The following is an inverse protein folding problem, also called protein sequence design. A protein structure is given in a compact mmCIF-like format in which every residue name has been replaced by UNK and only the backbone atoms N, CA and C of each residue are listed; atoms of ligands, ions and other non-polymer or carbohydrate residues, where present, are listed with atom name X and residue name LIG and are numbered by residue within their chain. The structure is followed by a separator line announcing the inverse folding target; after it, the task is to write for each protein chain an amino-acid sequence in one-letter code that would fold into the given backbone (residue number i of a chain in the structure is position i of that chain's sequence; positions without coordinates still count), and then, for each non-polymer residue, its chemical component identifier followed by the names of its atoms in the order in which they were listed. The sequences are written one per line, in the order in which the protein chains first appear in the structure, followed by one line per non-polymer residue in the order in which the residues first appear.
data_IF_470517230739
#
_entry.id   IF_470517230739
#
_cell.length_a   1.000
_cell.length_b   1.000
_cell.length_c   1.000
_cell.angle_alpha   90.00
_cell.angle_beta   90.00
_cell.angle_gamma   90.00
#
_symmetry.space_group_name_H-M   'P 1'
#
loop_
_entity.id
_entity.type
_entity.pdbx_description
1 polymer ?
#
# COMPACT_ATOMS: atom_id res chain seq x y z
N UNK A 1 28.34 -10.41 -16.68
CA UNK A 1 27.19 -11.06 -15.93
C UNK A 1 26.48 -12.41 -16.74
N UNK A 2 26.96 -13.81 -16.14
CA UNK A 2 26.42 -14.56 -17.67
C UNK A 2 25.36 -15.59 -16.44
N UNK A 3 24.25 -15.86 -17.30
CA UNK A 3 23.75 -16.45 -16.55
C UNK A 3 23.71 -18.61 -16.95
N UNK A 4 23.87 -19.29 -15.68
CA UNK A 4 24.49 -20.51 -15.50
C UNK A 4 23.34 -21.98 -15.15
N UNK A 5 22.58 -22.51 -15.76
CA UNK A 5 22.11 -23.56 -15.03
C UNK A 5 22.61 -24.66 -14.41
N UNK A 6 22.03 -24.44 -12.67
CA UNK A 6 22.65 -25.34 -11.72
C UNK A 6 21.79 -26.27 -11.44
N UNK A 7 22.26 -27.32 -11.07
CA UNK A 7 21.33 -28.76 -10.45
C UNK A 7 21.13 -28.18 -8.84
N UNK A 8 19.45 -28.29 -8.55
CA UNK A 8 19.01 -27.79 -7.24
C UNK A 8 20.06 -28.52 -6.26
N UNK A 9 20.54 -30.12 -6.78
CA UNK A 9 21.16 -30.85 -5.56
C UNK A 9 22.84 -30.16 -5.14
N UNK A 10 22.90 -29.30 -6.22
CA UNK A 10 24.65 -29.07 -6.32
C UNK A 10 24.44 -27.51 -5.18
N UNK A 11 23.27 -26.37 -5.03
CA UNK A 11 22.77 -25.55 -4.68
C UNK A 11 23.23 -25.37 -2.65
N UNK A 12 23.60 -24.57 -2.03
CA UNK A 12 23.60 -24.84 -0.98
C UNK A 12 22.84 -23.37 0.00
N UNK A 13 21.81 -23.45 0.83
CA UNK A 13 21.26 -22.71 1.19
C UNK A 13 22.49 -22.06 2.55
N UNK A 14 22.41 -20.70 2.72
CA UNK A 14 23.32 -20.02 3.27
C UNK A 14 22.89 -19.88 5.20
N UNK A 15 23.98 -20.55 6.09
CA UNK A 15 23.49 -21.21 7.16
C UNK A 15 22.87 -20.48 8.24
N UNK A 16 23.16 -18.99 8.06
CA UNK A 16 23.12 -17.98 8.98
C UNK A 16 22.07 -17.09 7.81
N UNK A 17 21.56 -17.10 7.40
CA UNK A 17 20.27 -16.21 6.39
C UNK A 17 19.33 -15.44 7.98
N UNK A 18 19.49 -14.26 7.61
CA UNK A 18 19.12 -13.53 9.00
C UNK A 18 17.67 -13.20 8.81
N UNK A 19 17.07 -13.37 7.16
CA UNK A 19 15.65 -13.61 6.68
C UNK A 19 14.58 -14.64 7.03
N UNK A 20 13.94 -14.78 7.90
CA UNK A 20 12.67 -15.17 7.71
C UNK A 20 11.70 -14.99 6.44
N UNK A 21 11.50 -16.26 5.99
CA UNK A 21 10.85 -16.30 3.98
C UNK A 21 9.64 -16.92 4.14
N UNK A 22 9.65 -17.77 5.21
CA UNK A 22 8.44 -19.27 5.32
C UNK A 22 6.68 -18.67 4.65
N UNK A 23 6.69 -17.68 4.75
CA UNK A 23 5.37 -17.05 4.25
C UNK A 23 5.47 -16.63 3.18
N UNK A 24 6.39 -15.78 2.50
CA UNK A 24 7.07 -15.56 1.00
C UNK A 24 6.72 -16.70 -0.08
N UNK A 25 7.19 -17.86 0.56
CA UNK A 25 6.98 -18.98 -0.45
C UNK A 25 6.16 -19.19 -1.24
N UNK A 26 4.91 -19.06 -0.94
CA UNK A 26 3.76 -19.51 -1.64
C UNK A 26 3.81 -18.60 -2.91
N UNK A 27 3.55 -17.18 -2.44
CA UNK A 27 3.64 -16.67 -3.53
C UNK A 27 4.61 -16.47 -4.50
N UNK A 28 5.74 -16.58 -4.18
CA UNK A 28 7.29 -16.75 -5.25
C UNK A 28 6.71 -18.30 -5.37
N UNK A 29 6.57 -19.40 -5.40
CA UNK A 29 6.13 -20.51 -6.10
C UNK A 29 5.10 -20.17 -6.81
N UNK A 30 4.13 -19.09 -6.59
CA UNK A 30 2.76 -19.52 -7.80
C UNK A 30 3.70 -18.33 -9.03
N UNK A 31 4.45 -17.53 -8.81
CA UNK A 31 4.98 -16.33 -9.31
C UNK A 31 5.83 -17.26 -10.63
N UNK A 32 6.81 -18.50 -9.82
CA UNK A 32 7.71 -19.24 -10.77
C UNK A 32 6.70 -20.34 -11.73
N UNK A 33 5.96 -20.98 -11.25
CA UNK A 33 5.11 -21.56 -11.82
C UNK A 33 3.97 -20.91 -13.12
N UNK A 34 3.79 -19.75 -12.89
CA UNK A 34 3.09 -18.83 -14.06
C UNK A 34 4.62 -18.13 -14.83
N UNK A 35 5.44 -17.38 -14.78
CA UNK A 35 6.15 -16.96 -15.38
C UNK A 35 7.34 -17.48 -15.49
N UNK A 36 7.67 -18.90 -14.83
CA UNK A 36 9.04 -19.10 -14.77
C UNK A 36 9.64 -18.11 -13.98
N UNK A 37 11.02 -18.77 -13.99
CA UNK A 37 12.54 -17.79 -13.57
C UNK A 37 12.69 -17.03 -14.23
N UNK A 38 12.39 -15.77 -13.73
CA UNK A 38 12.92 -14.24 -14.72
C UNK A 38 14.15 -13.77 -13.36
N UNK A 39 14.15 -13.69 -12.14
CA UNK A 39 14.97 -13.57 -11.48
C UNK A 39 16.08 -14.67 -11.19
N UNK A 40 16.88 -14.98 -11.82
CA UNK A 40 18.10 -15.51 -11.50
C UNK A 40 18.34 -15.88 -9.92
N UNK A 41 19.12 -16.94 -9.10
CA UNK A 41 19.43 -17.00 -7.87
C UNK A 41 21.35 -16.01 -8.23
N UNK A 42 21.60 -15.61 -6.90
CA UNK A 42 22.93 -15.48 -6.82
C UNK A 42 23.80 -16.57 -5.97
N UNK A 43 24.90 -16.89 -6.52
CA UNK A 43 25.73 -17.49 -5.90
C UNK A 43 27.29 -17.62 -5.67
N UNK A 44 27.29 -17.94 -4.77
CA UNK A 44 29.01 -17.91 -4.61
C UNK A 44 29.98 -19.04 -5.99
N UNK A 45 31.07 -19.14 -5.68
CA UNK A 45 32.45 -19.74 -6.47
C UNK A 45 31.87 -21.60 -5.53
N UNK A 46 31.48 -21.94 -4.61
CA UNK A 46 31.11 -22.99 -4.12
C UNK A 46 29.61 -23.15 -3.72
N UNK A 47 29.09 -22.94 -4.64
CA UNK A 47 27.11 -22.98 -4.76
C UNK A 47 26.65 -22.37 -3.76
N UNK A 48 27.02 -21.66 -2.51
CA UNK A 48 26.50 -21.25 -1.72
C UNK A 48 25.23 -20.21 -2.38
N UNK A 49 24.50 -19.74 -1.65
CA UNK A 49 23.19 -18.75 -2.29
C UNK A 49 23.53 -17.71 -1.39
N UNK A 50 24.09 -16.59 -2.16
CA UNK A 50 23.99 -15.44 -1.80
C UNK A 50 22.88 -14.36 -1.73
N UNK A 51 21.77 -14.64 -3.00
CA UNK A 51 20.36 -14.10 -3.16
C UNK A 51 19.52 -15.06 -3.50
N UNK A 52 18.64 -15.27 -3.10
CA UNK A 52 17.36 -15.97 -3.75
C UNK A 52 17.06 -17.06 -3.05
N UNK A 53 17.01 -17.35 -1.37
CA UNK A 53 16.52 -18.52 -0.74
C UNK A 53 14.88 -18.92 -0.99
N UNK A 54 14.06 -17.53 -0.72
CA UNK A 54 12.34 -17.68 -1.08
C UNK A 54 12.20 -18.35 -2.35
N UNK A 55 12.85 -18.32 -3.71
CA UNK A 55 13.24 -18.71 -4.78
C UNK A 55 13.70 -20.42 -5.24
N UNK A 56 14.69 -20.43 -4.44
CA UNK A 56 15.31 -21.94 -3.68
C UNK A 56 14.55 -22.72 -3.32
N UNK A 57 13.84 -22.45 -2.22
CA UNK A 57 12.51 -23.27 -1.59
C UNK A 57 11.35 -23.63 -2.08
N UNK A 58 10.76 -22.38 -3.13
CA UNK A 58 9.75 -22.53 -3.79
C UNK A 58 10.20 -23.37 -5.13
N UNK A 59 11.29 -23.25 -5.38
CA UNK A 59 11.92 -24.28 -6.75
C UNK A 59 11.78 -25.51 -6.09
N UNK A 60 12.41 -25.65 -4.84
CA UNK A 60 12.11 -26.91 -4.48
C UNK A 60 11.04 -27.78 -4.23
N UNK A 61 10.07 -26.79 -3.83
CA UNK A 61 8.46 -27.15 -3.94
C UNK A 61 7.64 -27.70 -5.05
N UNK A 62 8.07 -27.40 -6.17
CA UNK A 62 8.12 -27.30 -7.49
C UNK A 62 8.66 -28.83 -8.28
N UNK A 63 9.45 -28.89 -7.27
CA UNK A 63 10.25 -30.38 -8.09
C UNK A 63 11.54 -30.10 -9.39
N UNK A 64 11.85 -29.06 -9.26
CA UNK A 64 12.92 -28.04 -10.54
C UNK A 64 14.31 -29.13 -10.31
N UNK A 65 14.53 -29.74 -11.48
CA UNK A 65 15.83 -30.41 -11.46
C UNK A 65 17.23 -29.24 -11.73
N UNK A 66 17.09 -28.11 -11.84
CA UNK A 66 18.11 -26.93 -12.18
C UNK A 66 17.20 -25.59 -11.83
N UNK A 67 18.50 -24.95 -11.55
CA UNK A 67 17.71 -23.40 -11.63
C UNK A 67 19.08 -22.45 -12.25
N UNK A 68 18.36 -21.11 -12.79
CA UNK A 68 19.76 -20.21 -13.21
C UNK A 68 19.91 -19.50 -12.33
N UNK A 69 21.13 -19.29 -12.40
CA UNK A 69 22.14 -18.59 -11.09
C UNK A 69 23.22 -17.74 -11.95
N UNK A 70 23.27 -16.51 -11.08
CA UNK A 70 24.52 -15.79 -11.79
C UNK A 70 25.61 -16.17 -10.50
N UNK A 71 26.71 -16.32 -10.64
CA UNK A 71 27.59 -16.58 -10.15
C UNK A 71 28.51 -14.65 -9.53
N UNK A 72 28.63 -14.76 -8.53
CA UNK A 72 29.32 -13.88 -8.24
C UNK A 72 30.83 -13.87 -7.32
N UNK A 73 31.80 -14.06 -8.86
CA UNK A 73 33.09 -15.15 -8.85
C UNK A 73 33.87 -13.73 -8.48
N UNK A 74 33.15 -12.00 -8.85
CA UNK A 74 33.68 -11.00 -9.25
C UNK A 74 33.67 -10.32 -7.37
N UNK A 75 33.19 -11.16 -6.34
CA UNK A 75 33.19 -10.77 -4.88
C UNK A 75 34.08 -11.11 -3.93
N UNK A 76 34.65 -10.64 -3.28
CA UNK A 76 35.17 -11.20 -2.31
C UNK A 76 34.37 -11.60 -0.79
N UNK A 77 34.71 -12.36 -0.09
CA UNK A 77 33.99 -12.85 1.15
C UNK A 77 33.21 -11.86 2.03
N UNK A 78 33.99 -10.67 2.19
CA UNK A 78 32.99 -9.40 2.73
C UNK A 78 31.78 -9.13 2.13
N UNK A 79 32.62 -8.57 0.71
CA UNK A 79 31.38 -8.43 -0.33
C UNK A 79 30.56 -9.34 -0.15
N UNK A 80 30.38 -10.20 -0.53
CA UNK A 80 29.30 -11.28 -0.21
C UNK A 80 28.15 -11.33 0.77
N UNK A 81 29.14 -11.17 1.84
CA UNK A 81 28.35 -11.16 3.04
C UNK A 81 27.23 -9.83 3.20
N UNK A 82 27.96 -8.66 2.70
CA UNK A 82 27.83 -7.67 2.79
C UNK A 82 26.11 -7.37 1.62
N UNK A 83 26.28 -8.10 0.84
CA UNK A 83 25.40 -8.62 -0.35
C UNK A 83 24.38 -9.13 -0.11
N UNK A 84 24.55 -9.83 0.78
CA UNK A 84 23.60 -10.73 1.15
C UNK A 84 22.69 -9.93 2.09
N UNK A 85 23.17 -8.89 3.05
CA UNK A 85 22.09 -8.38 3.60
C UNK A 85 21.56 -7.01 2.69
N UNK A 86 22.61 -6.53 1.99
CA UNK A 86 21.98 -5.53 1.30
C UNK A 86 20.15 -5.65 0.21
N UNK A 87 21.04 -6.63 -0.29
CA UNK A 87 19.97 -7.12 -1.35
C UNK A 87 18.25 -7.79 -0.53
N UNK A 88 18.37 -8.06 0.68
CA UNK A 88 17.33 -8.17 1.33
C UNK A 88 17.33 -6.29 1.79
N UNK A 89 18.02 -5.82 2.70
CA UNK A 89 17.30 -4.26 2.96
C UNK A 89 16.93 -3.06 2.38
N UNK A 90 17.26 -3.05 1.43
CA UNK A 90 17.15 -2.33 0.34
C UNK A 90 15.26 -2.41 -0.02
N UNK A 91 14.90 -3.02 -0.19
CA UNK A 91 13.49 -3.45 -0.54
C UNK A 91 12.46 -3.21 0.75
N UNK A 92 12.96 -2.74 2.05
CA UNK A 92 12.07 -2.06 3.04
C UNK A 92 12.13 -0.88 2.82
N UNK A 93 13.02 0.07 1.97
CA UNK A 93 12.89 1.32 2.06
C UNK A 93 11.66 1.75 0.53
N UNK A 94 11.45 0.72 0.29
CA UNK A 94 10.52 1.09 -0.93
C UNK A 94 8.78 1.06 -0.70
N UNK A 95 7.81 2.24 -1.00
CA UNK A 95 6.43 2.22 -0.85
C UNK A 95 5.77 1.84 -2.25
N UNK A 96 4.42 1.23 -2.34
CA UNK A 96 3.89 1.45 -2.81
C UNK A 96 3.37 2.98 -3.71
N UNK A 97 2.87 3.44 -4.35
CA UNK A 97 2.04 4.32 -4.86
C UNK A 97 0.70 3.95 -5.13
N UNK A 98 -0.10 4.01 -4.12
CA UNK A 98 -1.69 3.13 -3.71
C UNK A 98 -2.60 3.26 -4.78
N UNK A 99 -2.33 4.54 -5.73
CA UNK A 99 -2.69 5.38 -6.60
C UNK A 99 -3.01 4.53 -7.92
N UNK A 100 -1.28 4.41 -8.15
CA UNK A 100 -0.89 3.57 -9.41
C UNK A 100 -1.41 2.52 -9.13
N UNK A 101 -1.52 1.62 -7.74
CA UNK A 101 -0.94 0.05 -7.79
C UNK A 101 -2.57 -0.37 -8.22
N UNK A 102 -3.50 0.35 -7.26
CA UNK A 102 -5.02 0.26 -8.08
C UNK A 102 -5.49 0.40 -9.27
N UNK A 103 -4.91 1.04 -10.11
CA UNK A 103 -4.59 1.76 -10.95
C UNK A 103 -4.51 -0.05 -12.29
N UNK A 104 -3.18 -0.33 -11.63
CA UNK A 104 -2.49 -0.96 -12.72
C UNK A 104 -3.45 -2.64 -12.27
N UNK A 105 -3.72 -2.89 -10.91
CA UNK A 105 -4.21 -4.03 -10.58
C UNK A 105 -5.52 -4.03 -10.95
N UNK A 106 -6.51 -2.66 -11.45
CA UNK A 106 -7.99 -2.89 -11.79
C UNK A 106 -7.70 -3.31 -13.12
N UNK A 107 -7.11 -2.75 -14.13
CA UNK A 107 -6.44 -3.00 -15.40
C UNK A 107 -5.96 -4.37 -15.82
N UNK A 108 -5.66 -5.22 -14.81
CA UNK A 108 -5.25 -6.66 -14.80
C UNK A 108 -6.37 -7.39 -14.66
N UNK A 109 -7.22 -6.85 -13.82
CA UNK A 109 -8.30 -8.05 -13.42
C UNK A 109 -9.32 -7.48 -14.23
N UNK A 110 -9.45 -6.13 -14.87
CA UNK A 110 -10.32 -6.31 -16.28
C UNK A 110 -9.82 -6.74 -17.51
N UNK A 111 -8.75 -7.50 -17.26
CA UNK A 111 -8.20 -8.02 -18.28
C UNK A 111 -8.17 -10.25 -17.93
N UNK A 112 -9.01 -10.31 -16.77
CA UNK A 112 -9.35 -11.69 -16.30
C UNK A 112 -8.04 -12.28 -15.54
N UNK A 113 -6.66 -11.44 -15.11
CA UNK A 113 -5.92 -11.64 -14.30
C UNK A 113 -6.07 -11.57 -12.96
N UNK A 114 -6.36 -12.58 -12.16
CA UNK A 114 -6.03 -12.86 -11.08
C UNK A 114 -4.66 -12.26 -10.73
N UNK A 115 -4.51 -11.36 -9.58
CA UNK A 115 -3.42 -11.03 -8.89
C UNK A 115 -3.27 -11.58 -7.48
N UNK A 116 -4.03 -12.27 -6.76
CA UNK A 116 -4.14 -13.18 -5.33
C UNK A 116 -3.17 -14.09 -5.07
N UNK A 117 -2.93 -14.72 -6.29
CA UNK A 117 -2.45 -15.78 -6.25
C UNK A 117 -0.55 -15.38 -5.81
N UNK A 118 -0.57 -14.25 -6.22
CA UNK A 118 0.67 -13.23 -5.81
C UNK A 118 0.88 -12.65 -4.71
N UNK A 119 -0.20 -12.09 -4.06
CA UNK A 119 -0.35 -11.81 -2.34
C UNK A 119 -0.78 -10.03 -2.49
N UNK A 120 -1.65 -10.24 -3.78
CA UNK A 120 -2.59 -8.87 -4.18
C UNK A 120 -3.70 -9.46 -3.78
N UNK A 121 -4.12 -8.96 -2.41
CA UNK A 121 -5.59 -9.29 -2.01
C UNK A 121 -6.54 -8.16 -2.31
N UNK A 122 -7.40 -8.82 -2.13
CA UNK A 122 -8.81 -7.36 -2.95
C UNK A 122 -9.14 -6.54 -0.91
N UNK A 123 -8.86 -5.08 -1.04
CA UNK A 123 -8.72 -4.48 0.32
C UNK A 123 -9.90 -5.00 1.41
N UNK A 124 -10.99 -5.56 0.46
CA UNK A 124 -11.92 -6.02 1.40
C UNK A 124 -11.92 -7.06 2.67
N UNK A 125 -10.69 -8.09 2.45
CA UNK A 125 -9.77 -8.79 3.31
C UNK A 125 -9.00 -8.59 4.61
N UNK A 126 -8.47 -7.57 4.23
CA UNK A 126 -7.63 -6.49 4.98
C UNK A 126 -8.23 -6.20 6.33
N UNK A 127 -9.36 -5.52 5.96
CA UNK A 127 -10.01 -4.82 6.98
C UNK A 127 -10.26 -5.71 8.40
N UNK A 128 -10.97 -6.93 8.15
CA UNK A 128 -11.07 -7.73 8.86
C UNK A 128 -9.72 -7.95 9.76
N UNK A 129 -8.62 -8.62 9.36
CA UNK A 129 -7.43 -8.59 10.17
C UNK A 129 -7.02 -7.39 10.68
N UNK A 130 -7.13 -6.06 10.17
CA UNK A 130 -6.89 -4.67 10.97
C UNK A 130 -7.95 -4.37 12.12
N UNK A 131 -9.18 -4.93 11.88
CA UNK A 131 -10.22 -4.30 13.07
C UNK A 131 -9.82 -5.76 14.14
N UNK A 132 -9.70 -6.80 14.20
CA UNK A 132 -9.33 -7.59 14.88
C UNK A 132 -8.33 -7.35 15.71
N UNK A 133 -7.21 -6.38 15.16
CA UNK A 133 -6.07 -6.19 15.89
C UNK A 133 -6.14 -4.71 16.83
N UNK A 134 -7.58 -4.30 16.17
CA UNK A 134 -7.56 -2.29 16.76
C UNK A 134 -8.31 -2.68 18.20
N UNK A 135 -9.37 -3.59 18.28
CA UNK A 135 -10.09 -3.67 19.60
C UNK A 135 -8.93 -3.98 20.38
N UNK A 136 -8.22 -4.38 20.36
CA UNK A 136 -7.14 -4.41 21.79
C UNK A 136 -6.31 -3.65 21.85
N UNK A 137 -6.42 -2.57 21.17
CA UNK A 137 -5.40 -0.96 21.55
C UNK A 137 -6.19 -0.19 21.68
N UNK A 138 -6.36 0.24 23.22
CA UNK A 138 -7.10 1.53 23.81
C UNK A 138 -6.51 2.48 22.84
N UNK A 139 -7.18 3.37 22.67
CA UNK A 139 -7.20 5.02 21.47
C UNK A 139 -6.44 5.38 22.71
N UNK A 140 -4.66 5.79 22.21
CA UNK A 140 -4.17 6.38 23.72
C UNK A 140 -3.95 8.08 22.51
N UNK A 141 -4.74 8.28 23.04
CA UNK A 141 -4.74 10.31 23.21
C UNK A 141 -3.89 10.93 22.02
N UNK A 142 -5.15 11.90 21.40
CA UNK A 142 -4.54 12.96 20.78
C UNK A 142 -3.99 14.00 22.35
N UNK A 143 -2.68 14.21 22.28
CA UNK A 143 -2.45 15.21 23.62
C UNK A 143 -3.40 16.86 23.30
N UNK A 144 -4.26 16.48 24.31
CA UNK A 144 -5.58 17.76 24.71
C UNK A 144 -4.13 18.48 25.57
N UNK A 145 -3.82 19.74 25.48
CA UNK A 145 -3.09 20.58 26.67
C UNK A 145 -4.21 20.97 27.61
N UNK A 146 -4.14 21.56 28.66
CA UNK A 146 -5.20 21.39 29.69
C UNK A 146 -5.86 23.01 29.67
N UNK A 147 -5.68 23.37 28.88
CA UNK A 147 -6.65 24.79 28.10
C UNK A 147 -7.03 24.95 26.60
N UNK A 148 -7.18 23.73 25.91
CA UNK A 148 -7.69 23.78 24.86
C UNK A 148 -8.78 23.10 24.63
N UNK A 149 -10.23 23.72 24.57
CA UNK A 149 -11.22 23.18 24.63
C UNK A 149 -11.60 23.53 22.89
N UNK A 150 -12.03 22.24 22.43
CA UNK A 150 -12.46 21.78 20.83
C UNK A 150 -13.36 21.11 20.83
N UNK A 151 -14.33 21.48 19.95
CA UNK A 151 -15.58 21.37 20.00
C UNK A 151 -15.66 20.54 18.35
N UNK A 152 -15.59 19.01 18.34
CA UNK A 152 -15.92 18.60 16.85
C UNK A 152 -17.07 17.73 16.10
N UNK A 153 -16.35 18.31 14.66
CA UNK A 153 -17.93 17.41 13.89
C UNK A 153 -17.32 16.12 13.04
N UNK A 154 -17.95 14.96 13.27
CA UNK A 154 -17.59 14.00 12.82
C UNK A 154 -18.83 13.57 12.12
N UNK A 155 -18.66 13.36 10.62
CA UNK A 155 -18.78 12.60 9.46
C UNK A 155 -18.82 11.66 9.18
N UNK A 156 -19.46 10.36 8.73
CA UNK A 156 -19.58 9.23 8.10
C UNK A 156 -20.42 8.91 6.80
N UNK A 157 -19.20 8.12 6.29
CA UNK A 157 -19.87 8.12 5.04
C UNK A 157 -19.84 7.01 4.56
N UNK A 158 -21.40 6.14 4.06
CA UNK A 158 -21.44 5.06 3.14
C UNK A 158 -20.74 4.36 2.32
N UNK A 159 -19.74 5.16 1.26
CA UNK A 159 -19.18 4.69 0.21
C UNK A 159 -17.81 5.79 0.14
N UNK A 160 -17.19 5.36 -0.44
CA UNK A 160 -15.26 5.76 -0.25
C UNK A 160 -15.65 6.78 -1.77
N UNK A 161 -16.66 7.11 -2.39
CA UNK A 161 -16.58 8.26 -3.47
C UNK A 161 -16.94 9.60 -2.53
N UNK A 162 -18.13 9.38 -1.59
CA UNK A 162 -18.38 10.82 -1.06
C UNK A 162 -17.63 11.43 -0.02
N UNK A 163 -16.81 10.28 0.69
CA UNK A 163 -15.67 10.35 1.29
C UNK A 163 -14.64 11.03 1.01
N UNK A 164 -14.14 11.07 -0.56
CA UNK A 164 -13.21 11.96 -1.40
C UNK A 164 -13.46 12.86 -1.52
N UNK A 165 -14.70 12.94 -2.37
CA UNK A 165 -15.03 14.24 -2.47
C UNK A 165 -15.38 15.11 -1.46
N UNK A 166 -15.62 14.63 -0.30
CA UNK A 166 -15.06 15.43 1.25
C UNK A 166 -14.17 16.26 1.68
N UNK A 167 -12.85 15.23 1.21
CA UNK A 167 -11.71 14.74 1.34
C UNK A 167 -11.44 16.65 0.56
N UNK A 168 -11.39 16.44 -0.46
CA UNK A 168 -10.96 17.30 -1.72
C UNK A 168 -11.68 18.88 -1.48
N UNK A 169 -13.21 18.67 -1.22
CA UNK A 169 -14.08 19.99 -1.06
C UNK A 169 -13.23 20.81 0.52
N UNK A 170 -13.04 20.24 1.49
CA UNK A 170 -12.42 20.38 2.73
C UNK A 170 -11.15 20.37 2.30
N UNK A 171 -10.06 20.22 1.42
CA UNK A 171 -8.99 20.22 1.21
C UNK A 171 -8.04 19.41 2.44
N UNK A 172 -8.77 18.15 2.99
CA UNK A 172 -8.09 17.66 3.80
C UNK A 172 -6.86 16.78 3.01
N UNK A 173 -5.79 16.49 3.68
CA UNK A 173 -4.55 16.09 3.25
C UNK A 173 -3.40 15.26 3.92
N UNK A 174 -3.11 14.58 3.74
CA UNK A 174 -1.53 13.70 4.54
C UNK A 174 -0.81 15.33 5.28
N UNK A 175 -1.54 14.22 6.62
CA UNK A 175 -0.50 15.19 8.19
C UNK A 175 0.13 14.17 8.73
N UNK A 176 1.58 14.20 9.10
CA UNK A 176 2.01 13.84 10.21
C UNK A 176 2.10 13.94 11.72
N UNK A 177 1.39 13.32 11.68
CA UNK A 177 1.00 13.17 13.48
C UNK A 177 1.80 12.83 14.15
N UNK A 178 2.05 14.05 15.91
CA UNK A 178 3.48 14.19 16.20
C UNK A 178 3.64 13.14 17.32
N UNK A 179 3.26 12.05 17.28
CA UNK A 179 3.78 10.77 17.70
C UNK A 179 6.04 10.44 18.03
N UNK A 180 5.90 10.63 18.92
CA UNK A 180 7.25 10.71 19.43
C UNK A 180 8.23 9.41 18.88
N UNK A 181 7.39 8.26 18.30
CA UNK A 181 7.94 7.32 17.79
C UNK A 181 6.98 6.33 16.52
N UNK A 182 8.09 7.00 15.20
CA UNK A 182 7.10 6.49 14.08
C UNK A 182 5.76 7.50 13.82
N UNK A 183 6.43 8.44 12.77
CA UNK A 183 5.19 9.32 12.28
C UNK A 183 3.84 8.82 11.77
N UNK A 184 3.03 8.39 12.29
CA UNK A 184 1.96 8.20 11.72
C UNK A 184 1.42 9.26 10.69
N UNK A 185 0.98 8.83 9.36
CA UNK A 185 0.68 9.73 8.88
C UNK A 185 -1.16 9.43 8.42
N UNK A 186 -1.66 10.72 8.83
CA UNK A 186 -3.27 10.60 9.42
C UNK A 186 -3.98 11.52 8.24
N UNK A 187 -5.11 11.41 7.84
CA UNK A 187 -5.79 12.77 6.88
C UNK A 187 -6.24 13.38 7.66
N UNK A 188 -6.14 14.98 7.61
CA UNK A 188 -6.48 15.89 8.69
C UNK A 188 -6.59 16.92 8.15
N UNK A 189 -7.46 18.48 8.58
CA UNK A 189 -7.13 19.69 8.70
C UNK A 189 -7.71 20.03 9.80
N UNK A 190 -6.95 20.97 10.16
CA UNK A 190 -7.47 22.28 11.19
C UNK A 190 -8.23 23.29 10.41
N UNK A 191 -9.52 23.50 10.46
CA UNK A 191 -10.60 24.54 9.31
C UNK A 191 -11.24 25.31 10.68
N UNK A 192 -11.34 26.59 11.32
CA UNK A 192 -11.84 27.24 12.29
C UNK A 192 -13.30 27.10 11.85
N UNK A 193 -14.03 27.25 12.73
CA UNK A 193 -15.54 26.96 12.55
C UNK A 193 -16.20 28.53 12.48
N UNK A 194 -15.89 29.54 12.22
CA UNK A 194 -16.36 30.83 11.59
C UNK A 194 -16.23 30.73 10.29
N UNK A 195 -15.06 30.25 9.47
CA UNK A 195 -14.42 29.42 7.86
C UNK A 195 -15.33 28.44 7.32
N UNK A 196 -15.63 27.28 8.41
CA UNK A 196 -16.31 26.90 8.54
C UNK A 196 -17.83 27.42 8.02
N UNK A 197 -18.18 27.55 8.67
CA UNK A 197 -19.63 28.14 8.69
C UNK A 197 -20.21 29.51 7.55
N UNK A 198 -19.05 30.36 7.28
CA UNK A 198 -19.12 31.12 5.96
C UNK A 198 -19.66 30.29 4.66
N UNK A 199 -18.29 28.74 4.39
CA UNK A 199 -18.73 28.07 3.72
C UNK A 199 -20.03 27.24 3.49
N UNK A 200 -20.61 26.75 4.30
CA UNK A 200 -21.73 26.39 4.27
C UNK A 200 -22.90 27.15 4.24
N UNK A 201 -22.84 28.04 4.59
CA UNK A 201 -23.62 29.49 4.18
C UNK A 201 -23.70 29.94 2.65
N UNK A 202 -22.48 30.03 1.62
CA UNK A 202 -22.26 30.53 0.13
C UNK A 202 -23.12 29.39 -0.07
N UNK A 203 -23.84 28.15 -0.27
CA UNK A 203 -24.11 27.23 -0.74
C UNK A 203 -25.31 27.32 -0.44
N UNK A 204 -26.45 27.46 0.41
CA UNK A 204 -27.76 28.22 0.22
C UNK A 204 -27.99 29.51 -0.27
N UNK A 205 -27.31 30.13 -0.67
CA UNK A 205 -27.51 31.65 -1.43
C UNK A 205 -27.35 30.53 -3.20
N UNK A 206 -27.71 29.72 -3.66
CA UNK A 206 -27.30 29.44 -4.85
C UNK A 206 -28.94 28.47 -5.43
N UNK A 207 -30.34 29.13 -5.07
CA UNK A 207 -31.22 28.68 -6.06
C UNK A 207 -32.27 29.83 -5.31
N UNK A 208 -32.45 30.60 -6.28
CA UNK A 208 -33.83 31.64 -5.79
C UNK A 208 -33.71 32.57 -7.23
N UNK A 209 -33.98 31.87 -8.08
CA UNK A 209 -34.98 32.22 -9.69
C UNK A 209 -35.70 31.12 -10.24
N UNK A 210 -36.91 31.27 -9.17
CA UNK A 210 -38.11 30.51 -9.88
C UNK A 210 -39.12 30.91 -9.29
N UNK A 211 -39.84 32.17 -10.01
CA UNK A 211 -41.25 32.96 -10.15
C UNK A 211 -42.23 32.81 -8.99
N UNK A 212 -42.42 33.89 -8.91
CA UNK A 212 -43.34 34.57 -7.91
C UNK A 212 -43.72 36.04 -8.02
N UNK A 213 -44.94 36.02 -8.79
CA UNK A 213 -45.90 37.31 -9.11
C UNK A 213 -45.52 38.48 -8.88
N UNK A 214 -46.27 39.13 -9.74
CA UNK A 214 -47.40 39.84 -9.53
C UNK A 214 -48.08 40.43 -10.58
N UNK A 215 -49.43 40.20 -10.54
CA UNK A 215 -50.46 40.62 -11.30
C UNK A 215 -50.49 42.18 -11.50
N UNK A 216 -50.64 42.62 -12.59
CA UNK A 216 -50.96 43.99 -13.00
C UNK A 216 -52.47 44.00 -13.83
N UNK A 217 -53.40 43.73 -13.65
CA UNK A 217 -54.70 44.03 -14.54
C UNK A 217 -55.82 44.92 -14.13
N UNK A 218 -55.20 46.40 -14.71
CA UNK A 218 -56.06 47.30 -14.75
C UNK A 218 -56.93 47.51 -16.09
N UNK A 219 -58.05 47.48 -15.96
CA UNK A 219 -58.75 47.35 -16.76
C UNK A 219 -58.95 48.89 -17.44
N UNK A 220 -59.22 48.80 -19.27
CA UNK A 220 -58.93 49.86 -20.02
C UNK A 220 -60.49 50.63 -19.90
N UNK A 221 -60.44 51.69 -20.62
CA UNK A 221 -61.49 52.98 -20.61
C UNK A 221 -62.84 52.97 -21.46
N UNK A 222 -63.41 53.56 -20.84
CA UNK A 222 -64.70 54.00 -21.56
C UNK A 222 -64.72 55.73 -21.16
#
# INVERSE_FOLDING_TARGET
MNIVEVALGDLKPYANNPRLNDVAIKYVKESIAKFGFKVPLVIDTHNVIVCGHTRYEAAKQLKMESLPCIRADDLNEEQIKAFRLADNKVAEFSEWDDFKLDLELGQLNDQGFDMEPFGFFNEEEDEEEAEKKEEERSIASMELNEFEHHDYLVFVFDNKNDFITACNEFNIQKVRGNGKKHGRIGLGRVVRGSKLAERLRLDDSGDKSGTGRKDDNAESPA
#
